data_IF_399372025506
#
_entry.id   IF_399372025506
#
_cell.length_a   1.000
_cell.length_b   1.000
_cell.length_c   1.000
_cell.angle_alpha   90.00
_cell.angle_beta   90.00
_cell.angle_gamma   90.00
#
_symmetry.space_group_name_H-M   'P 1'
#
loop_
_entity.id
_entity.type
_entity.pdbx_description
1 polymer ?
#
# COMPACT_ATOMS: atom_id res chain seq x y z
N UNK A 1 -3.25 -24.84 -6.68
CA UNK A 1 -3.41 -23.79 -7.81
C UNK A 1 -2.56 -22.79 -7.61
N UNK A 2 -1.90 -21.96 -8.79
CA UNK A 2 -1.32 -20.67 -8.26
C UNK A 2 -1.84 -19.91 -7.59
N UNK A 3 -0.86 -19.26 -7.32
CA UNK A 3 -1.34 -17.80 -6.34
C UNK A 3 -1.70 -16.61 -6.61
N UNK A 4 -2.32 -15.75 -7.22
CA UNK A 4 -2.28 -14.25 -7.77
C UNK A 4 -1.45 -13.44 -6.51
N UNK A 5 -0.80 -12.91 -6.71
CA UNK A 5 -0.06 -11.55 -6.28
C UNK A 5 -0.23 -10.72 -6.94
N UNK A 6 -0.92 -9.51 -5.86
CA UNK A 6 -1.06 -8.39 -6.32
C UNK A 6 0.19 -7.26 -6.18
N UNK A 7 0.19 -7.49 -4.72
CA UNK A 7 1.71 -6.33 -4.39
C UNK A 7 1.89 -6.79 -2.79
N UNK A 8 2.88 -6.24 -2.86
CA UNK A 8 4.29 -6.37 -1.48
C UNK A 8 4.83 -4.76 -1.31
N UNK A 9 4.23 -4.75 -0.09
CA UNK A 9 4.94 -3.48 0.95
C UNK A 9 5.69 -3.87 2.33
N UNK A 10 6.61 -2.97 2.26
CA UNK A 10 7.74 -3.12 3.23
C UNK A 10 8.06 -2.02 3.66
N UNK A 11 7.42 -1.94 5.39
CA UNK A 11 7.09 -0.51 6.61
C UNK A 11 8.71 -0.41 7.27
N UNK A 12 8.95 0.19 7.39
CA UNK A 12 10.41 0.39 8.30
C UNK A 12 9.71 0.75 9.89
N UNK A 13 10.74 0.55 11.12
CA UNK A 13 10.30 0.79 12.24
C UNK A 13 9.87 2.24 12.61
N UNK A 14 9.75 3.18 11.82
CA UNK A 14 9.81 4.52 12.06
C UNK A 14 8.01 4.46 11.47
N UNK A 15 7.91 3.68 10.50
CA UNK A 15 6.39 3.41 10.02
C UNK A 15 5.96 4.08 8.18
N UNK A 16 7.46 4.59 8.07
CA UNK A 16 7.71 4.71 6.52
C UNK A 16 7.83 3.81 5.26
N UNK A 17 6.74 3.60 4.45
CA UNK A 17 7.63 2.62 3.63
C UNK A 17 8.80 2.85 2.77
N UNK A 18 9.11 2.07 3.03
CA UNK A 18 10.73 1.68 2.13
C UNK A 18 10.77 1.00 0.93
N UNK A 19 10.26 0.23 0.89
CA UNK A 19 9.84 -0.82 -0.49
C UNK A 19 7.99 -1.04 -0.44
N UNK A 20 8.10 -0.75 -2.11
CA UNK A 20 6.65 -1.70 -3.00
C UNK A 20 6.98 -1.87 -3.80
N UNK A 21 6.15 -3.14 -4.29
CA UNK A 21 5.78 -3.46 -5.46
C UNK A 21 5.28 -4.38 -6.06
N UNK A 22 4.56 -3.92 -7.60
CA UNK A 22 3.33 -4.16 -7.86
C UNK A 22 3.25 -5.35 -8.82
N UNK A 23 2.61 -6.37 -8.98
CA UNK A 23 2.65 -7.03 -10.80
C UNK A 23 1.45 -7.51 -10.52
N UNK A 24 0.29 -6.92 -9.86
CA UNK A 24 -1.00 -6.92 -10.88
C UNK A 24 -1.98 -5.22 -10.17
N UNK A 25 -2.71 -5.17 -11.22
CA UNK A 25 -3.65 -4.14 -10.69
C UNK A 25 -4.78 -4.75 -10.16
N UNK A 26 -5.29 -4.85 -8.75
CA UNK A 26 -6.60 -5.52 -8.56
C UNK A 26 -7.67 -4.44 -9.53
N UNK A 27 -8.95 -5.34 -9.80
CA UNK A 27 -9.82 -4.34 -10.37
C UNK A 27 -10.33 -3.59 -10.08
N UNK A 28 -10.30 -2.28 -10.71
CA UNK A 28 -10.76 -1.24 -10.24
C UNK A 28 -11.99 -1.40 -9.93
N UNK A 29 -12.51 -0.94 -8.12
CA UNK A 29 -13.75 -0.43 -8.12
C UNK A 29 -14.63 0.33 -9.22
N UNK A 30 -15.54 0.07 -9.62
CA UNK A 30 -16.43 0.74 -10.23
C UNK A 30 -16.95 1.75 -10.09
N UNK A 31 -16.84 2.95 -11.04
CA UNK A 31 -17.14 4.07 -9.94
C UNK A 31 -18.56 3.77 -9.31
N UNK A 32 -18.55 3.95 -7.77
CA UNK A 32 -20.09 4.47 -6.95
C UNK A 32 -20.17 5.34 -7.20
N UNK A 33 -21.08 6.07 -8.36
CA UNK A 33 -21.96 7.07 -8.41
C UNK A 33 -22.76 6.84 -6.78
N UNK A 34 -21.96 7.74 -6.18
CA UNK A 34 -22.72 8.80 -5.00
C UNK A 34 -23.38 10.02 -5.84
N UNK A 35 -25.01 9.49 -5.54
CA UNK A 35 -25.44 11.33 -6.02
C UNK A 35 -25.09 12.36 -5.31
N UNK A 36 -24.83 13.66 -5.88
CA UNK A 36 -23.98 14.70 -5.56
C UNK A 36 -25.70 14.74 -4.98
N UNK A 37 -26.13 15.40 -3.75
CA UNK A 37 -26.97 15.97 -3.14
C UNK A 37 -26.48 17.53 -3.44
N UNK A 38 -26.79 18.36 -4.37
CA UNK A 38 -27.13 19.69 -4.64
C UNK A 38 -27.77 20.75 -3.02
N UNK A 39 -27.08 21.31 -2.34
CA UNK A 39 -27.66 21.70 -1.54
C UNK A 39 -27.85 23.28 -2.39
N UNK A 40 -29.14 23.43 -2.56
CA UNK A 40 -30.01 24.86 -3.13
C UNK A 40 -29.27 26.08 -1.86
N UNK A 41 -28.52 27.00 -2.68
CA UNK A 41 -28.31 28.73 -2.17
C UNK A 41 -28.64 29.59 -2.71
N UNK A 42 -30.07 29.55 -2.80
CA UNK A 42 -30.75 31.06 -2.74
C UNK A 42 -29.65 31.97 -2.63
N UNK A 43 -29.58 33.03 -3.85
CA UNK A 43 -29.04 34.32 -3.80
C UNK A 43 -29.48 35.48 -4.65
N UNK A 44 -30.77 36.56 -4.45
CA UNK A 44 -31.26 36.95 -4.97
C UNK A 44 -30.60 37.90 -6.14
N UNK A 45 -31.20 38.67 -7.38
CA UNK A 45 -30.75 39.48 -8.15
C UNK A 45 -30.55 41.08 -7.58
N UNK A 46 -29.71 42.08 -8.08
CA UNK A 46 -29.76 43.14 -8.25
C UNK A 46 -28.46 44.12 -9.14
N UNK A 47 -28.76 44.70 -9.79
CA UNK A 47 -27.93 45.58 -10.92
C UNK A 47 -26.85 45.31 -11.90
N UNK A 48 -27.07 45.68 -13.01
CA UNK A 48 -26.28 46.22 -14.04
C UNK A 48 -24.65 46.11 -14.06
N UNK A 49 -24.27 46.10 -15.50
CA UNK A 49 -22.70 46.41 -16.40
C UNK A 49 -22.18 45.64 -16.79
N UNK A 50 -20.84 45.55 -17.38
CA UNK A 50 -21.06 45.19 -18.98
C UNK A 50 -19.97 44.21 -19.22
N UNK A 51 -19.70 43.78 -20.38
CA UNK A 51 -19.52 42.92 -21.02
C UNK A 51 -17.75 42.90 -21.15
N UNK A 52 -17.43 41.85 -20.63
CA UNK A 52 -15.74 41.79 -20.68
C UNK A 52 -15.66 39.99 -21.09
N UNK A 53 -14.93 40.23 -21.73
CA UNK A 53 -14.18 38.77 -22.38
C UNK A 53 -13.72 37.83 -21.85
N UNK A 54 -13.99 37.33 -21.06
CA UNK A 54 -13.10 35.99 -20.34
C UNK A 54 -12.37 35.23 -21.35
N UNK A 55 -11.58 34.99 -21.64
CA UNK A 55 -10.31 34.67 -22.93
C UNK A 55 -10.24 32.82 -21.40
N UNK A 56 -11.54 31.51 -22.33
CA UNK A 56 -11.13 30.49 -21.46
C UNK A 56 -9.88 29.70 -21.23
N UNK A 57 -9.04 30.14 -20.45
CA UNK A 57 -8.35 29.08 -20.10
C UNK A 57 -8.56 27.42 -20.06
N UNK A 58 -8.08 26.57 -20.24
CA UNK A 58 -8.19 25.34 -19.82
C UNK A 58 -8.12 24.91 -18.63
N UNK A 59 -9.05 24.11 -17.89
CA UNK A 59 -8.56 24.05 -16.44
C UNK A 59 -7.16 23.11 -16.11
N UNK A 60 -6.63 23.82 -15.18
CA UNK A 60 -5.27 23.07 -14.83
C UNK A 60 -5.00 21.91 -14.70
N UNK A 61 -4.25 21.18 -15.17
CA UNK A 61 -4.38 19.32 -14.97
C UNK A 61 -4.29 19.21 -13.62
N UNK A 62 -4.86 18.84 -12.85
CA UNK A 62 -4.99 18.04 -11.33
C UNK A 62 -3.69 17.48 -11.42
N UNK A 63 -2.73 17.98 -10.44
CA UNK A 63 -1.38 17.32 -10.66
C UNK A 63 -1.61 15.49 -10.05
N UNK A 64 -0.99 14.89 -11.08
CA UNK A 64 -0.94 13.20 -11.01
C UNK A 64 -0.65 12.86 -9.96
N UNK A 65 -1.72 12.35 -9.24
CA UNK A 65 -1.72 12.10 -7.54
C UNK A 65 -1.00 10.73 -7.37
N UNK A 66 0.29 10.50 -6.80
CA UNK A 66 1.18 9.65 -6.28
C UNK A 66 0.62 8.44 -5.57
N UNK A 67 -0.13 7.96 -6.13
CA UNK A 67 -1.07 6.51 -6.15
C UNK A 67 -0.57 5.71 -5.41
N UNK A 68 0.42 5.46 -5.62
CA UNK A 68 1.70 4.31 -4.52
C UNK A 68 1.66 4.83 -3.36
N UNK A 69 2.30 5.71 -3.43
CA UNK A 69 2.28 6.59 -1.79
C UNK A 69 1.06 6.96 -0.68
N UNK A 70 0.13 7.04 -1.31
CA UNK A 70 -1.18 6.86 -0.61
C UNK A 70 -1.79 5.85 -0.04
N UNK A 71 -1.85 4.88 -1.12
CA UNK A 71 -1.68 3.52 -0.89
C UNK A 71 -1.48 2.67 0.56
N UNK A 72 0.11 3.27 0.24
CA UNK A 72 0.95 2.79 1.14
C UNK A 72 0.76 3.10 2.64
N UNK A 73 0.08 4.30 2.90
CA UNK A 73 -0.30 5.26 3.94
C UNK A 73 -1.71 4.40 4.37
N UNK A 74 -2.51 4.29 3.33
CA UNK A 74 -3.84 3.39 3.31
C UNK A 74 -3.71 2.24 4.30
N UNK A 75 -2.76 1.43 3.59
CA UNK A 75 -2.40 -0.33 4.05
C UNK A 75 -1.66 0.08 5.26
N UNK A 76 -1.09 0.85 5.92
CA UNK A 76 -0.34 0.97 7.32
C UNK A 76 -1.49 1.64 8.33
N UNK A 77 -2.25 2.17 7.73
CA UNK A 77 -3.30 2.79 8.38
C UNK A 77 -4.14 1.76 8.67
N UNK A 78 -5.10 0.90 8.03
CA UNK A 78 -5.87 -0.16 8.09
C UNK A 78 -4.64 -1.04 8.86
N UNK A 79 -3.89 -1.83 8.71
CA UNK A 79 -2.74 -2.56 9.49
C UNK A 79 -2.47 -2.33 10.98
N UNK A 80 -2.01 -1.05 11.27
CA UNK A 80 -2.26 -0.34 12.67
C UNK A 80 -3.24 -0.27 13.45
N UNK A 81 -4.57 0.09 12.79
CA UNK A 81 -6.10 -0.03 13.60
C UNK A 81 -6.21 -1.54 13.66
N UNK A 82 -5.74 -2.13 13.03
CA UNK A 82 -6.32 -3.83 13.17
C UNK A 82 -5.53 -4.50 14.49
N UNK A 83 -3.87 -4.23 14.66
CA UNK A 83 -3.25 -4.84 15.45
C UNK A 83 -3.34 -3.84 16.49
N UNK A 84 -4.30 -2.69 16.90
CA UNK A 84 -4.52 -2.56 18.44
C UNK A 84 -5.87 -3.35 18.50
N UNK A 85 -6.88 -3.30 17.26
CA UNK A 85 -8.17 -3.95 18.13
C UNK A 85 -7.56 -5.73 18.33
N UNK A 86 -6.79 -6.27 17.91
CA UNK A 86 -6.28 -7.60 17.94
C UNK A 86 -5.80 -7.66 19.50
N UNK A 87 -4.79 -6.63 19.56
CA UNK A 87 -4.57 -6.59 21.01
C UNK A 87 -5.35 -5.97 21.91
N UNK A 88 -6.17 -5.19 21.72
CA UNK A 88 -6.99 -4.99 22.71
C UNK A 88 -8.07 -5.59 23.05
N UNK A 89 -8.47 -6.92 22.06
CA UNK A 89 -9.47 -8.03 22.52
C UNK A 89 -9.07 -9.39 22.76
N UNK A 90 -8.05 -9.79 21.77
CA UNK A 90 -6.96 -10.85 22.10
C UNK A 90 -6.06 -11.21 23.25
N UNK A 91 -5.88 -10.03 23.76
CA UNK A 91 -4.42 -9.96 24.76
C UNK A 91 -3.24 -9.48 24.20
N UNK A 92 -1.91 -9.76 25.15
CA UNK A 92 -0.87 -9.57 24.82
C UNK A 92 0.37 -10.24 23.70
N UNK A 93 -0.41 -11.42 24.01
CA UNK A 93 0.09 -12.39 22.82
C UNK A 93 -0.34 -12.83 21.68
N UNK A 94 -1.55 -12.02 21.34
CA UNK A 94 -2.27 -12.45 20.39
C UNK A 94 -2.16 -11.00 18.58
N UNK A 95 -1.91 -11.91 18.03
CA UNK A 95 -1.15 -10.76 16.77
C UNK A 95 -1.98 -10.97 15.19
N UNK A 96 -2.13 -9.53 14.90
CA UNK A 96 -2.44 -9.39 13.64
C UNK A 96 -2.16 -10.54 12.81
N UNK A 97 -2.95 -11.40 11.64
CA UNK A 97 -2.20 -12.42 10.61
C UNK A 97 -2.40 -12.06 9.49
N UNK A 98 -3.57 -11.56 9.72
CA UNK A 98 -4.64 -11.03 7.90
C UNK A 98 -5.60 -10.87 8.18
N UNK A 99 -6.24 -9.83 7.07
CA UNK A 99 -7.68 -9.65 7.08
C UNK A 99 -7.76 -10.20 5.47
N UNK A 100 -9.68 -10.33 5.05
CA UNK A 100 -9.94 -11.37 3.79
C UNK A 100 -10.95 -10.38 3.33
N UNK A 101 -10.95 -9.60 2.09
CA UNK A 101 -12.14 -8.85 1.22
C UNK A 101 -12.57 -10.45 0.48
N UNK A 102 -13.66 -9.46 -0.38
CA UNK A 102 -14.16 -10.25 -1.42
C UNK A 102 -13.46 -10.34 -3.04
N UNK A 103 -12.41 -9.40 -2.46
CA UNK A 103 -11.48 -9.36 -3.78
C UNK A 103 -9.87 -9.71 -3.55
N UNK A 104 -9.75 -9.40 -2.22
CA UNK A 104 -8.26 -9.61 -1.91
C UNK A 104 -8.06 -9.73 -0.85
N UNK A 105 -7.17 -10.64 -0.56
CA UNK A 105 -6.25 -10.60 1.12
C UNK A 105 -5.28 -10.21 1.54
N UNK A 106 -4.86 -9.54 2.40
CA UNK A 106 -4.06 -8.94 2.59
C UNK A 106 -3.02 -9.50 4.03
N UNK A 107 -1.98 -10.29 3.75
CA UNK A 107 -1.08 -11.41 4.79
C UNK A 107 0.10 -10.39 5.41
N UNK A 108 0.21 -10.12 6.87
CA UNK A 108 0.92 -9.57 7.57
C UNK A 108 1.94 -9.86 8.25
N UNK A 109 3.39 -9.69 8.13
CA UNK A 109 4.09 -10.29 9.13
C UNK A 109 5.29 -9.05 9.82
N UNK A 110 5.16 -9.28 10.92
CA UNK A 110 5.92 -7.69 11.65
C UNK A 110 7.43 -9.14 12.25
N UNK A 111 8.53 -8.77 12.59
CA UNK A 111 9.47 -9.03 12.52
C UNK A 111 10.04 -8.45 14.29
N UNK A 112 10.88 -8.81 14.97
CA UNK A 112 11.15 -8.53 15.97
C UNK A 112 11.87 -6.96 16.30
N UNK A 113 12.40 -6.68 15.21
CA UNK A 113 13.03 -5.30 14.89
C UNK A 113 11.89 -4.44 14.52
N UNK A 114 10.49 -4.62 14.20
CA UNK A 114 9.65 -3.55 13.52
C UNK A 114 9.71 -3.59 12.11
N UNK A 115 10.27 -4.89 11.40
CA UNK A 115 10.17 -4.29 10.22
C UNK A 115 8.86 -5.21 9.51
N UNK A 116 8.15 -4.38 9.09
CA UNK A 116 6.61 -5.03 8.72
C UNK A 116 6.50 -5.57 6.90
N UNK A 117 5.89 -6.40 6.75
CA UNK A 117 5.68 -6.45 5.44
C UNK A 117 4.34 -6.84 5.59
N UNK A 118 3.86 -6.37 4.18
CA UNK A 118 1.92 -6.29 3.58
C UNK A 118 1.93 -7.25 2.73
N UNK A 119 1.22 -8.35 2.49
CA UNK A 119 1.47 -8.69 0.67
C UNK A 119 0.13 -8.95 0.55
N UNK A 120 -1.07 -8.64 -0.70
CA UNK A 120 -2.05 -8.30 -0.92
C UNK A 120 -1.72 -9.69 -2.42
N UNK A 121 -2.82 -10.50 -1.78
CA UNK A 121 -3.08 -11.86 -2.91
C UNK A 121 -4.53 -12.14 -3.18
N UNK A 122 -4.93 -12.72 -4.03
CA UNK A 122 -6.29 -13.42 -4.45
C UNK A 122 -6.82 -13.83 -3.21
N UNK A 123 -8.50 -13.01 -2.76
CA UNK A 123 -9.36 -13.83 -1.72
C UNK A 123 -9.07 -15.76 -1.20
N UNK A 124 -9.07 -16.01 -2.20
CA UNK A 124 -8.49 -17.85 -1.73
C UNK A 124 -6.98 -18.22 -1.24
N UNK A 125 -6.50 -17.24 -1.23
CA UNK A 125 -4.95 -17.49 -1.10
C UNK A 125 -4.86 -18.54 0.39
N UNK A 126 -4.15 -19.31 0.91
CA UNK A 126 -3.93 -19.89 2.34
C UNK A 126 -3.05 -18.76 2.86
N UNK A 127 -2.67 -19.09 4.14
CA UNK A 127 -1.64 -18.20 4.60
C UNK A 127 -0.59 -17.87 4.61
N UNK A 128 -0.15 -16.38 4.26
CA UNK A 128 1.15 -16.32 3.62
C UNK A 128 2.38 -15.68 4.43
N UNK A 129 2.06 -16.56 5.32
CA UNK A 129 3.12 -15.89 6.94
C UNK A 129 4.71 -16.77 6.39
N UNK A 130 4.60 -17.89 6.12
CA UNK A 130 5.50 -18.62 5.94
C UNK A 130 6.70 -18.01 4.44
N UNK A 131 5.60 -17.54 3.87
CA UNK A 131 6.12 -17.04 2.25
C UNK A 131 6.81 -15.54 2.30
N UNK A 132 5.96 -14.90 3.61
CA UNK A 132 6.48 -13.10 3.85
C UNK A 132 7.93 -13.22 5.03
N UNK A 133 8.01 -14.90 5.81
CA UNK A 133 9.28 -14.95 6.79
C UNK A 133 10.54 -15.37 5.70
N UNK A 134 9.79 -16.01 4.49
CA UNK A 134 11.06 -16.63 3.90
C UNK A 134 11.46 -15.56 2.38
N UNK A 135 10.73 -14.66 2.30
CA UNK A 135 11.17 -13.37 1.85
C UNK A 135 12.39 -12.52 2.29
N UNK A 136 11.52 -12.13 3.86
CA UNK A 136 12.37 -11.56 5.35
C UNK A 136 14.40 -12.82 5.41
N UNK A 137 13.96 -14.01 5.31
CA UNK A 137 15.63 -14.28 5.64
C UNK A 137 15.94 -13.97 4.64
N UNK A 138 15.40 -14.76 3.24
CA UNK A 138 16.54 -15.45 2.12
C UNK A 138 16.80 -13.88 1.31
N UNK A 139 16.15 -13.19 1.18
CA UNK A 139 15.72 -11.54 0.57
C UNK A 139 16.59 -10.71 1.11
N UNK A 140 15.35 -10.26 2.00
CA UNK A 140 15.93 -9.09 2.88
C UNK A 140 17.06 -9.25 3.39
N UNK A 141 17.39 -9.89 4.70
CA UNK A 141 18.68 -10.43 5.50
C UNK A 141 19.53 -10.10 4.26
N UNK A 142 19.56 -10.92 3.15
CA UNK A 142 20.88 -11.64 2.54
C UNK A 142 21.21 -10.34 1.35
N UNK A 143 20.11 -9.22 0.89
CA UNK A 143 20.51 -8.58 0.17
C UNK A 143 20.17 -7.54 0.19
N UNK A 144 19.83 -6.91 1.59
CA UNK A 144 19.26 -5.40 2.03
C UNK A 144 20.20 -5.34 3.23
N UNK A 145 20.25 -6.03 4.06
CA UNK A 145 20.60 -5.70 5.72
C UNK A 145 22.36 -6.01 5.64
N UNK A 146 22.48 -7.04 4.74
CA UNK A 146 24.05 -7.38 4.73
C UNK A 146 24.94 -6.57 3.54
N UNK A 147 24.41 -6.04 2.76
CA UNK A 147 24.66 -4.82 1.70
C UNK A 147 24.96 -4.29 2.42
N UNK A 148 26.97 -3.76 2.51
CA UNK A 148 27.51 -2.51 3.48
C UNK A 148 27.37 -1.16 2.89
N UNK A 149 26.97 -0.87 1.67
CA UNK A 149 26.62 -0.03 0.36
C UNK A 149 25.46 0.53 1.27
N UNK A 150 24.73 -0.17 1.93
CA UNK A 150 22.99 0.03 2.18
C UNK A 150 22.82 0.96 3.51
N UNK A 151 22.37 2.04 3.48
CA UNK A 151 21.96 2.47 5.06
C UNK A 151 21.26 1.99 5.98
N UNK A 152 21.20 1.81 7.02
CA UNK A 152 20.77 1.28 8.16
C UNK A 152 18.84 1.50 8.44
N UNK A 153 19.07 2.74 7.96
CA UNK A 153 17.57 2.88 8.33
C UNK A 153 16.73 3.36 6.69
N UNK A 154 17.25 3.13 5.82
CA UNK A 154 16.57 3.12 4.68
C UNK A 154 15.50 4.08 4.23
N UNK A 155 16.25 5.42 4.56
CA UNK A 155 15.16 6.61 4.57
C UNK A 155 14.77 7.03 3.26
N UNK A 156 13.41 6.95 2.69
CA UNK A 156 13.06 6.86 1.61
C UNK A 156 12.89 6.04 0.84
N UNK A 157 13.31 4.22 0.92
CA UNK A 157 13.68 3.40 0.48
C UNK A 157 14.84 3.22 -0.08
N UNK A 158 15.71 4.19 0.44
CA UNK A 158 17.44 4.35 -0.08
C UNK A 158 18.38 2.66 0.04
N UNK A 159 19.13 2.40 -0.91
CA UNK A 159 19.42 0.86 -0.96
C UNK A 159 18.72 -0.14 -0.08
N UNK A 160 17.30 -0.16 -0.46
CA UNK A 160 16.53 -1.52 -0.57
C UNK A 160 16.61 -1.81 -1.91
N UNK A 161 16.53 -0.75 -2.87
CA UNK A 161 16.27 -1.54 -4.39
C UNK A 161 17.48 -1.58 -5.34
N UNK A 162 17.77 -2.61 -4.52
CA UNK A 162 19.51 -3.28 -5.11
C UNK A 162 18.68 -4.40 -6.42
N UNK A 163 19.55 -4.82 -7.54
CA UNK A 163 19.17 -5.19 -8.28
C UNK A 163 18.76 -7.08 -8.09
N UNK A 164 19.96 -7.58 -7.04
CA UNK A 164 20.26 -9.14 -6.10
C UNK A 164 18.16 -8.96 -5.68
N UNK A 165 18.24 -8.01 -5.02
CA UNK A 165 16.73 -8.25 -4.07
C UNK A 165 15.48 -8.44 -5.26
N UNK A 166 16.01 -7.53 -6.31
CA UNK A 166 14.54 -7.08 -7.44
C UNK A 166 14.44 -8.43 -7.90
N UNK A 167 15.51 -8.67 -8.22
CA UNK A 167 15.23 -10.16 -9.45
C UNK A 167 15.22 -11.16 -8.22
N UNK A 168 15.70 -11.36 -7.17
CA UNK A 168 15.43 -12.44 -6.03
C UNK A 168 13.98 -12.78 -6.07
N UNK A 169 13.32 -11.28 -5.16
CA UNK A 169 12.28 -11.03 -5.17
C UNK A 169 11.40 -11.32 -6.34
N UNK A 170 11.56 -11.27 -7.84
CA UNK A 170 10.50 -11.29 -8.99
C UNK A 170 10.51 -12.98 -9.12
N UNK A 171 12.21 -13.75 -9.09
CA UNK A 171 11.94 -14.73 -9.14
C UNK A 171 10.91 -15.85 -8.07
N UNK A 172 10.99 -15.47 -6.69
CA UNK A 172 10.34 -15.78 -5.76
C UNK A 172 8.89 -15.84 -5.96
N UNK A 173 8.36 -14.69 -6.11
CA UNK A 173 6.65 -14.47 -6.30
C UNK A 173 6.61 -15.31 -7.56
N UNK A 174 7.26 -15.23 -8.53
CA UNK A 174 6.56 -16.15 -10.05
C UNK A 174 6.50 -17.55 -9.43
N UNK A 175 7.55 -17.86 -8.58
CA UNK A 175 7.26 -19.39 -8.39
C UNK A 175 6.49 -20.02 -7.54
N UNK A 176 5.25 -18.24 -7.36
CA UNK A 176 4.04 -18.92 -6.36
C UNK A 176 2.78 -18.55 -7.07
N UNK A 177 2.76 -18.53 -8.36
CA UNK A 177 2.37 -17.72 -9.42
C UNK A 177 1.74 -19.09 -10.39
#
# INVERSE_FOLDING_TARGET
MPVQVYSLYIFDRHTECIYSKQWFQPAAPAPSALPSTASDQHRPANGTDPAITAVEQPPPAKPRRNKGGDDAKLIFGTVFSLRNMVRKLGGDDDAFISFRTAQYKLHYYETPTNLRFALLTEPGALSMRNVLHQIYINLWVEYVVKNPLSPVEHKGGEGVRNEMFELGLDKFIRGLM
#
